data_IF_959908648976
#
_entry.id   IF_959908648976
#
_cell.length_a   1.000
_cell.length_b   1.000
_cell.length_c   1.000
_cell.angle_alpha   90.00
_cell.angle_beta   90.00
_cell.angle_gamma   90.00
#
_symmetry.space_group_name_H-M   'P 1'
#
loop_
_entity.id
_entity.type
_entity.pdbx_description
1 polymer ?
#
# COMPACT_ATOMS: atom_id res chain seq x y z
N UNK A 1 8.49 -19.92 2.87
CA UNK A 1 9.00 -18.70 2.80
C UNK A 1 8.79 -17.19 2.88
N UNK A 2 8.38 -16.26 4.04
CA UNK A 2 7.64 -14.93 3.61
C UNK A 2 8.23 -14.15 2.50
N UNK A 3 7.39 -13.28 1.94
CA UNK A 3 7.70 -13.13 0.50
C UNK A 3 7.11 -11.85 0.85
N UNK A 4 8.32 -10.85 0.20
CA UNK A 4 7.75 -9.35 -0.22
C UNK A 4 6.93 -9.31 -1.64
N UNK A 5 5.55 -8.51 -1.27
CA UNK A 5 4.42 -8.45 -2.11
C UNK A 5 4.67 -6.76 -2.46
N UNK A 6 4.93 -6.70 -3.74
CA UNK A 6 5.13 -4.56 -4.22
C UNK A 6 3.62 -4.53 -4.81
N UNK A 7 3.00 -3.24 -4.69
CA UNK A 7 2.16 -2.02 -4.89
C UNK A 7 2.85 -1.12 -5.05
N UNK A 8 2.30 -0.86 -6.38
CA UNK A 8 3.02 0.92 -7.14
C UNK A 8 1.26 1.46 -7.16
N UNK A 9 1.98 3.05 -6.88
CA UNK A 9 0.71 3.59 -6.97
C UNK A 9 1.03 4.80 -8.12
N UNK A 10 0.26 4.69 -9.09
CA UNK A 10 0.63 5.95 -10.00
C UNK A 10 -0.78 6.93 -10.11
N UNK A 11 -0.20 8.12 -10.50
CA UNK A 11 -1.24 9.33 -11.29
C UNK A 11 -0.70 10.06 -12.20
N UNK A 12 -1.22 10.20 -12.53
CA UNK A 12 -1.39 10.73 -14.11
C UNK A 12 -1.73 11.86 -14.59
N UNK A 13 -2.12 12.67 -12.70
CA UNK A 13 -2.37 14.15 -12.74
C UNK A 13 -4.14 13.89 -12.92
N UNK A 14 -4.95 12.61 -13.26
CA UNK A 14 -6.19 12.59 -13.22
C UNK A 14 -6.31 11.19 -12.14
N UNK A 15 -6.24 10.41 -12.59
CA UNK A 15 -6.49 8.91 -12.03
C UNK A 15 -5.12 8.66 -11.27
N UNK A 16 -5.61 8.25 -9.59
CA UNK A 16 -4.86 7.81 -8.77
C UNK A 16 -5.07 6.49 -8.49
N UNK A 17 -4.36 5.51 -7.84
CA UNK A 17 -4.95 4.02 -7.75
C UNK A 17 -3.72 3.18 -7.69
N UNK A 18 -3.92 1.99 -7.18
CA UNK A 18 -2.69 1.26 -7.19
C UNK A 18 -2.39 -0.02 -8.44
N UNK A 19 -1.24 -0.75 -8.88
CA UNK A 19 -0.69 -1.31 -9.32
C UNK A 19 -0.39 -2.94 -8.75
N UNK A 20 -0.66 -3.88 -8.42
CA UNK A 20 -2.00 -4.62 -8.80
C UNK A 20 -2.98 -4.24 -7.84
N UNK A 21 -4.35 -4.22 -8.44
CA UNK A 21 -5.51 -3.59 -7.70
C UNK A 21 -5.73 -4.65 -6.31
N UNK A 22 -5.13 -6.11 -6.62
CA UNK A 22 -5.15 -6.99 -5.39
C UNK A 22 -4.41 -7.61 -5.52
N UNK A 23 -3.61 -7.67 -4.19
CA UNK A 23 -2.45 -8.51 -3.76
C UNK A 23 -2.30 -9.37 -2.79
N UNK A 24 -1.97 -10.40 -3.50
CA UNK A 24 -2.30 -11.99 -2.39
C UNK A 24 -1.29 -11.72 -1.28
N UNK A 25 -1.61 -12.14 0.19
CA UNK A 25 -0.41 -12.08 1.11
C UNK A 25 -0.97 -12.99 1.71
N UNK A 26 -0.14 -13.98 2.96
CA UNK A 26 -0.17 -14.69 3.88
C UNK A 26 1.13 -14.28 5.22
N UNK A 27 0.76 -14.69 6.37
CA UNK A 27 1.17 -14.45 7.37
C UNK A 27 2.47 -14.30 7.43
N UNK A 28 3.51 -13.54 7.91
CA UNK A 28 4.78 -13.05 8.31
C UNK A 28 5.25 -12.43 6.79
N UNK A 29 4.21 -12.37 5.43
CA UNK A 29 5.01 -11.46 4.45
C UNK A 29 4.64 -10.18 4.46
N UNK A 30 5.35 -9.60 3.82
CA UNK A 30 5.62 -7.57 4.00
C UNK A 30 5.54 -7.29 2.42
N UNK A 31 4.54 -6.01 2.54
CA UNK A 31 3.73 -5.37 1.61
C UNK A 31 4.58 -4.38 1.27
N UNK A 32 4.81 -4.10 0.15
CA UNK A 32 5.55 -2.66 0.02
C UNK A 32 4.86 -1.72 -1.17
N UNK A 33 4.74 -0.85 -0.78
CA UNK A 33 3.73 0.24 -1.48
C UNK A 33 5.08 1.60 -1.42
N UNK A 34 4.95 2.04 -2.99
CA UNK A 34 5.79 3.28 -3.43
C UNK A 34 5.15 3.72 -4.55
N UNK A 35 5.22 4.78 -4.69
CA UNK A 35 4.92 5.90 -5.63
C UNK A 35 5.68 5.42 -6.91
N UNK A 36 4.59 4.61 -8.24
CA UNK A 36 5.70 5.01 -9.28
C UNK A 36 5.58 5.81 -10.29
N UNK A 37 4.80 7.00 -10.71
CA UNK A 37 5.04 7.77 -11.53
C UNK A 37 4.01 8.72 -11.04
N UNK A 38 4.08 10.11 -11.19
CA UNK A 38 3.37 11.08 -10.52
C UNK A 38 4.20 12.12 -11.61
N UNK A 39 2.85 13.11 -12.01
CA UNK A 39 3.45 14.56 -12.71
C UNK A 39 3.85 16.06 -11.74
N UNK A 40 3.59 15.41 -10.47
CA UNK A 40 3.85 16.40 -9.30
C UNK A 40 4.67 16.19 -8.72
N UNK A 41 6.25 16.74 -8.52
CA UNK A 41 7.21 16.58 -8.08
C UNK A 41 7.12 16.78 -6.33
N UNK A 42 7.86 16.05 -5.79
CA UNK A 42 7.65 16.13 -4.31
C UNK A 42 6.61 15.40 -3.41
N UNK A 43 5.91 14.60 -4.04
CA UNK A 43 4.93 13.81 -3.89
C UNK A 43 5.15 12.67 -2.84
N UNK A 44 4.32 12.36 -1.90
CA UNK A 44 4.52 11.60 -0.93
C UNK A 44 2.95 10.49 -0.73
N UNK A 45 3.13 9.29 -0.31
CA UNK A 45 1.87 8.38 -0.15
C UNK A 45 1.83 8.42 1.74
N UNK A 46 0.35 8.23 2.01
CA UNK A 46 -0.05 7.83 3.02
C UNK A 46 -0.75 6.41 2.86
N UNK A 47 -0.49 5.41 3.26
CA UNK A 47 -1.16 4.52 3.04
C UNK A 47 -2.28 4.04 4.25
N UNK A 48 -3.66 3.56 4.74
CA UNK A 48 -4.38 3.36 5.72
C UNK A 48 -5.01 2.12 5.26
N UNK A 49 -4.85 0.98 6.07
CA UNK A 49 -5.34 -0.28 5.88
C UNK A 49 -6.54 -0.43 6.70
N UNK A 50 -7.44 -0.64 6.25
CA UNK A 50 -8.74 -1.30 7.09
C UNK A 50 -8.75 -1.84 7.99
N UNK A 51 -8.14 -3.35 7.60
CA UNK A 51 -7.87 -4.01 8.93
C UNK A 51 -6.87 -3.61 10.38
N UNK A 52 -7.14 -4.05 11.07
CA UNK A 52 -6.63 -3.09 12.22
C UNK A 52 -5.91 -4.34 12.95
N UNK A 53 -6.04 -5.42 12.84
CA UNK A 53 -5.54 -6.30 13.67
C UNK A 53 -4.83 -7.23 13.12
N UNK A 54 -4.21 -7.73 11.72
CA UNK A 54 -3.46 -7.93 11.04
C UNK A 54 -2.53 -7.27 10.21
N UNK A 55 -2.07 -6.33 10.49
CA UNK A 55 -0.88 -5.73 10.19
C UNK A 55 0.12 -5.14 11.22
N UNK A 56 1.13 -5.36 10.82
CA UNK A 56 2.28 -4.78 11.86
C UNK A 56 1.82 -2.91 12.09
N UNK A 57 1.49 -2.60 10.94
CA UNK A 57 0.53 -0.90 11.55
C UNK A 57 -0.64 -0.49 10.69
N UNK A 58 -1.28 0.24 10.84
CA UNK A 58 -2.15 0.35 10.25
C UNK A 58 -2.16 1.46 9.47
N UNK A 59 -1.44 2.54 9.57
CA UNK A 59 -1.06 3.84 9.01
C UNK A 59 0.83 3.92 8.59
N UNK A 60 0.96 4.11 6.82
CA UNK A 60 2.14 3.78 6.62
C UNK A 60 2.08 5.61 6.48
N UNK A 61 3.27 5.94 6.66
CA UNK A 61 3.52 7.34 5.45
C UNK A 61 4.62 7.91 5.32
N UNK A 62 5.11 8.34 4.16
CA UNK A 62 6.52 8.85 3.98
C UNK A 62 6.50 9.89 4.93
N UNK A 63 7.91 10.37 5.65
CA UNK A 63 7.95 11.67 6.76
C UNK A 63 8.42 12.36 5.52
N UNK A 64 8.48 14.00 5.76
CA UNK A 64 9.04 15.02 5.60
C UNK A 64 10.07 14.67 4.86
N UNK A 65 9.89 15.64 3.31
CA UNK A 65 11.55 15.34 3.28
C UNK A 65 11.85 13.88 2.31
N UNK A 66 11.25 12.70 2.23
CA UNK A 66 11.11 11.46 1.78
C UNK A 66 10.59 11.46 0.41
N UNK A 67 11.05 10.71 -0.16
CA UNK A 67 10.45 10.56 -1.63
C UNK A 67 9.47 9.35 -1.63
N UNK A 68 8.26 9.50 -2.04
CA UNK A 68 7.32 8.91 -2.41
C UNK A 68 7.74 7.45 -3.27
N UNK A 69 8.99 7.55 -3.91
CA UNK A 69 9.29 5.85 -4.83
C UNK A 69 10.30 5.28 -3.29
N UNK A 70 10.61 5.99 -2.35
CA UNK A 70 10.79 4.49 -1.40
C UNK A 70 9.71 4.14 -1.33
N UNK A 71 9.83 2.85 -0.93
CA UNK A 71 8.83 2.08 0.03
C UNK A 71 8.15 1.60 1.34
N UNK A 72 7.20 1.76 1.29
CA UNK A 72 6.24 1.69 2.64
C UNK A 72 6.17 0.33 2.93
N UNK A 73 6.36 0.12 3.80
CA UNK A 73 6.69 -1.78 4.59
C UNK A 73 5.91 -1.99 5.38
N UNK A 74 5.30 -2.59 5.32
CA UNK A 74 3.99 -3.42 6.40
C UNK A 74 4.23 -5.24 6.53
N UNK A 75 4.04 -5.33 7.65
CA UNK A 75 4.43 -6.77 7.78
C UNK A 75 2.46 -7.26 7.96
N UNK A 76 2.01 -8.47 7.45
CA UNK A 76 0.56 -9.20 7.56
C UNK A 76 1.37 -10.27 8.83
N UNK A 77 0.76 -10.11 9.68
CA UNK A 77 0.66 -11.16 10.92
C UNK A 77 -0.01 -12.18 10.54
N UNK A 78 0.35 -13.35 11.43
CA UNK A 78 0.28 -14.61 11.28
C UNK A 78 -1.85 -14.68 11.49
N UNK A 79 -2.24 -15.31 10.78
CA UNK A 79 -4.16 -15.62 11.34
C UNK A 79 -4.79 -14.87 10.47
N UNK A 80 -4.20 -13.84 9.05
CA UNK A 80 -4.61 -12.73 8.09
C UNK A 80 -5.68 -13.80 7.46
N UNK A 81 -7.45 -14.00 7.21
CA UNK A 81 -7.34 -14.78 6.52
C UNK A 81 -8.88 -14.09 6.17
N UNK A 82 -9.43 -12.65 6.20
CA UNK A 82 -10.28 -12.09 5.57
C UNK A 82 -9.95 -11.11 4.76
N UNK A 83 -10.15 -10.83 3.83
CA UNK A 83 -9.73 -9.98 2.87
C UNK A 83 -9.68 -8.72 3.43
N UNK A 84 -9.18 -7.07 2.99
CA UNK A 84 -8.90 -6.26 3.27
C UNK A 84 -8.35 -5.01 2.18
N UNK A 85 -9.28 -3.96 2.04
CA UNK A 85 -9.03 -2.81 1.41
C UNK A 85 -8.53 -1.97 2.23
N UNK A 86 -7.61 -1.13 1.71
CA UNK A 86 -6.81 0.23 2.16
C UNK A 86 -7.28 1.55 1.52
N UNK A 87 -6.45 2.46 1.93
CA UNK A 87 -6.87 3.67 1.38
C UNK A 87 -5.56 4.33 1.14
N UNK A 88 -5.30 4.67 0.05
CA UNK A 88 -4.19 5.75 -0.65
C UNK A 88 -4.63 7.02 -0.38
N UNK A 89 -3.01 7.59 -0.32
CA UNK A 89 -3.35 9.48 -0.12
C UNK A 89 -2.49 10.05 -1.27
N UNK A 90 -2.50 10.43 -2.28
CA UNK A 90 -1.14 11.30 -2.44
C UNK A 90 -1.03 12.27 -2.01
N UNK A 91 0.29 12.83 -1.35
CA UNK A 91 0.55 14.12 -0.45
C UNK A 91 1.77 15.11 -1.22
N UNK A 92 1.51 16.16 -1.21
CA UNK A 92 2.21 17.30 -1.88
C UNK A 92 3.59 17.27 -0.99
N UNK A 93 3.97 18.07 -1.46
CA UNK A 93 5.33 18.87 -0.25
C UNK A 93 5.02 18.91 0.94
N UNK A 94 3.83 20.07 0.89
CA UNK A 94 3.83 20.40 2.50
C UNK A 94 2.97 19.34 3.41
N UNK A 95 2.44 18.33 2.61
CA UNK A 95 1.52 17.48 3.45
C UNK A 95 0.29 17.03 2.81
N UNK A 96 -0.13 18.25 2.15
CA UNK A 96 -1.78 18.61 1.76
C UNK A 96 -2.03 17.44 0.83
N UNK A 97 -3.45 16.91 1.03
CA UNK A 97 -3.98 15.85 0.15
C UNK A 97 -3.98 16.44 -1.45
N UNK A 98 -3.70 15.30 -2.00
CA UNK A 98 -3.86 16.32 -3.54
C UNK A 98 -4.76 14.77 -4.87
N UNK A 99 -4.56 13.87 -3.88
CA UNK A 99 -5.43 12.47 -4.55
C UNK A 99 -5.94 11.74 -3.20
N UNK A 100 -7.00 11.20 -3.68
CA UNK A 100 -7.41 10.00 -2.80
C UNK A 100 -7.77 8.35 -3.79
N UNK A 101 -7.30 7.45 -3.03
CA UNK A 101 -7.92 6.17 -3.95
C UNK A 101 -8.47 5.67 -2.40
N UNK A 102 -9.13 5.22 -2.22
CA UNK A 102 -10.08 4.71 -1.43
C UNK A 102 -11.13 3.09 -1.61
N UNK A 103 -10.24 2.26 -1.26
CA UNK A 103 -10.68 0.98 -1.20
C UNK A 103 -10.29 0.76 -2.87
N UNK A 104 -9.77 0.82 -3.67
CA UNK A 104 -9.20 0.90 -4.96
C UNK A 104 -8.37 -0.06 -4.80
N UNK A 105 -7.66 -0.72 -3.84
CA UNK A 105 -6.75 -1.76 -3.44
C UNK A 105 -7.56 -2.53 -2.45
N UNK A 106 -7.17 -3.96 -2.40
CA UNK A 106 -7.13 -4.92 -1.55
C UNK A 106 -6.04 -6.01 -1.30
N UNK A 107 -5.57 -6.29 -0.05
CA UNK A 107 -4.96 -7.16 0.56
C UNK A 107 -5.84 -8.61 0.41
N UNK A 108 -5.65 -9.73 -0.08
CA UNK A 108 -6.41 -10.90 -0.04
C UNK A 108 -5.15 -12.15 1.07
N UNK A 109 -6.14 -12.87 1.61
CA UNK A 109 -5.93 -14.21 2.55
C UNK A 109 -4.80 -14.82 1.11
N UNK A 110 -4.01 -15.09 0.63
CA UNK A 110 -3.49 -16.07 -0.04
C UNK A 110 -3.26 -17.59 0.60
N UNK A 111 -4.71 -17.61 0.27
CA UNK A 111 -5.14 -19.03 1.30
C UNK A 111 -4.47 -20.61 0.51
N UNK A 112 -4.11 -20.16 -0.80
CA UNK A 112 -3.57 -20.72 -1.83
C UNK A 112 -3.70 -22.30 -2.10
N UNK A 113 -4.04 -22.75 -2.68
CA UNK A 113 -3.88 -24.29 -2.40
C UNK A 113 -2.75 -24.30 -3.36
N UNK A 114 -2.05 -23.22 -3.62
CA UNK A 114 -0.80 -23.38 -4.03
C UNK A 114 0.37 -23.93 -3.21
N UNK A 115 1.03 -24.89 -3.14
CA UNK A 115 2.24 -25.39 -2.37
C UNK A 115 3.24 -24.28 -3.04
N UNK A 116 3.51 -23.67 -1.95
CA UNK A 116 4.80 -22.46 -2.20
C UNK A 116 6.00 -23.04 -1.55
#
# INVERSE_FOLDING_TARGET
MPKDRSVILNYDGTNFGPAPKSVPAKGNDKILFRLGSSPVANTRLRITIHDDQHFSAKVLQHGAGQNGQEPLNVMVKPGFDVKTAYKCELLDANGKVISVSDGGGEIEPDLGGSPN
#
